data_IF_499839405787
#
_entry.id   IF_499839405787
#
_cell.length_a   1.000
_cell.length_b   1.000
_cell.length_c   1.000
_cell.angle_alpha   90.00
_cell.angle_beta   90.00
_cell.angle_gamma   90.00
#
_symmetry.space_group_name_H-M   'P 1'
#
loop_
_entity.id
_entity.type
_entity.pdbx_description
1 polymer ?
#
# COMPACT_ATOMS: atom_id res chain seq x y z
N UNK A 1 -49.36 -3.25 -20.53
CA UNK A 1 -48.70 -2.75 -19.64
C UNK A 1 -48.30 -3.59 -18.60
N UNK A 2 -48.27 -4.31 -18.27
CA UNK A 2 -47.42 -4.77 -16.61
C UNK A 2 -46.59 -5.59 -17.32
N UNK A 3 -46.66 -6.84 -18.27
CA UNK A 3 -45.08 -7.38 -18.80
C UNK A 3 -43.92 -6.68 -19.17
N UNK A 4 -44.29 -5.48 -19.41
CA UNK A 4 -43.07 -4.18 -19.81
C UNK A 4 -42.25 -3.56 -18.69
N UNK A 5 -43.25 -3.68 -17.34
CA UNK A 5 -43.03 -3.43 -16.00
C UNK A 5 -42.19 -4.67 -15.31
N UNK A 6 -42.67 -5.61 -15.61
CA UNK A 6 -42.01 -6.57 -14.60
C UNK A 6 -40.89 -6.44 -15.38
N UNK A 7 -40.63 -6.68 -16.58
CA UNK A 7 -39.05 -6.90 -17.25
C UNK A 7 -38.56 -5.63 -16.56
N UNK A 8 -38.66 -4.64 -16.81
CA UNK A 8 -37.70 -3.52 -15.75
C UNK A 8 -37.24 -3.89 -14.43
N UNK A 9 -37.99 -3.98 -13.90
CA UNK A 9 -38.33 -4.44 -12.24
C UNK A 9 -37.13 -5.65 -12.46
N UNK A 10 -37.04 -6.63 -12.72
CA UNK A 10 -36.37 -7.68 -13.06
C UNK A 10 -34.92 -7.58 -13.24
N UNK A 11 -34.59 -6.37 -14.45
CA UNK A 11 -33.76 -5.79 -14.67
C UNK A 11 -32.67 -4.95 -13.62
N UNK A 12 -33.80 -4.39 -13.10
CA UNK A 12 -32.96 -3.21 -11.65
C UNK A 12 -32.28 -4.29 -10.73
N UNK A 13 -33.17 -5.66 -10.30
CA UNK A 13 -33.03 -6.28 -9.44
C UNK A 13 -31.78 -7.19 -9.89
N UNK A 14 -31.40 -7.41 -11.03
CA UNK A 14 -29.80 -8.32 -11.54
C UNK A 14 -29.06 -7.27 -11.27
N UNK A 15 -29.14 -6.16 -11.67
CA UNK A 15 -28.16 -5.08 -11.71
C UNK A 15 -27.89 -4.75 -10.28
N UNK A 16 -28.97 -4.38 -9.71
CA UNK A 16 -28.74 -4.22 -7.77
C UNK A 16 -27.57 -5.41 -7.38
N UNK A 17 -27.82 -6.92 -7.95
CA UNK A 17 -27.39 -8.11 -7.25
C UNK A 17 -25.83 -8.16 -8.09
N UNK A 18 -25.75 -7.68 -9.18
CA UNK A 18 -24.29 -7.69 -9.69
C UNK A 18 -23.65 -6.95 -8.83
N UNK A 19 -23.87 -5.67 -8.45
CA UNK A 19 -23.35 -4.30 -7.77
C UNK A 19 -23.11 -4.87 -6.71
N UNK A 20 -24.12 -5.49 -5.44
CA UNK A 20 -23.48 -5.69 -4.85
C UNK A 20 -22.44 -6.97 -4.69
N UNK A 21 -22.63 -7.91 -5.39
CA UNK A 21 -21.56 -9.09 -6.02
C UNK A 21 -19.72 -8.20 -5.84
N UNK A 22 -19.95 -7.11 -6.62
CA UNK A 22 -18.77 -6.29 -7.36
C UNK A 22 -18.29 -5.89 -6.05
N UNK A 23 -18.97 -5.17 -4.99
CA UNK A 23 -18.26 -4.83 -3.81
C UNK A 23 -16.88 -5.54 -3.39
N UNK A 24 -16.83 -6.25 -2.75
CA UNK A 24 -16.00 -7.37 -2.16
C UNK A 24 -15.09 -7.94 -3.43
N UNK A 25 -15.35 -7.87 -4.97
CA UNK A 25 -14.56 -8.34 -5.71
C UNK A 25 -13.12 -6.83 -6.08
N UNK A 26 -14.06 -5.75 -5.78
CA UNK A 26 -13.03 -4.74 -6.25
C UNK A 26 -12.29 -4.47 -5.14
N UNK A 27 -12.52 -4.63 -3.92
CA UNK A 27 -11.63 -4.71 -2.38
C UNK A 27 -10.49 -5.56 -2.65
N UNK A 28 -10.77 -6.76 -3.34
CA UNK A 28 -9.78 -7.62 -3.61
C UNK A 28 -8.88 -7.27 -4.17
N UNK A 29 -9.41 -6.88 -5.78
CA UNK A 29 -8.64 -6.15 -6.65
C UNK A 29 -7.90 -5.30 -6.37
N UNK A 30 -8.55 -4.37 -5.80
CA UNK A 30 -7.42 -2.88 -4.79
C UNK A 30 -6.85 -3.32 -3.47
N UNK A 31 -6.56 -4.32 -3.06
CA UNK A 31 -5.85 -4.81 -1.88
C UNK A 31 -4.19 -4.39 -2.62
N UNK A 32 -3.67 -3.50 -1.85
CA UNK A 32 -2.39 -2.96 -1.84
C UNK A 32 -1.47 -4.36 -1.64
N UNK A 33 -0.64 -4.66 -2.88
CA UNK A 33 0.27 -5.88 -2.42
C UNK A 33 1.16 -5.93 -1.38
N UNK A 34 1.03 -7.03 -0.52
CA UNK A 34 1.34 -6.81 0.79
C UNK A 34 2.62 -7.66 0.38
N UNK A 35 4.06 -6.53 0.50
CA UNK A 35 5.06 -7.09 -0.43
C UNK A 35 5.96 -7.14 0.76
N UNK A 36 5.99 -7.01 2.01
CA UNK A 36 6.49 -7.56 2.98
C UNK A 36 5.86 -7.08 4.48
N UNK A 37 6.84 -7.12 5.64
CA UNK A 37 6.18 -6.85 7.16
C UNK A 37 6.87 -6.19 7.74
N UNK A 38 6.30 -5.70 8.82
CA UNK A 38 6.82 -4.35 9.82
C UNK A 38 7.51 -5.03 11.15
N UNK A 39 8.56 -4.71 11.72
CA UNK A 39 8.76 -5.54 12.71
C UNK A 39 9.56 -4.30 13.85
N UNK A 40 9.72 -4.43 15.09
CA UNK A 40 10.05 -3.66 16.30
C UNK A 40 8.93 -3.00 16.93
N UNK A 41 9.86 -1.80 17.80
CA UNK A 41 8.68 -1.59 18.77
C UNK A 41 7.73 -0.53 18.43
N UNK A 42 8.93 -0.16 17.30
CA UNK A 42 7.99 1.62 17.06
C UNK A 42 8.15 1.67 15.32
N UNK A 43 8.06 0.82 15.16
CA UNK A 43 8.05 -0.13 13.25
C UNK A 43 9.53 0.51 12.91
N UNK A 44 10.59 -0.12 13.96
CA UNK A 44 12.07 0.75 13.24
C UNK A 44 12.44 -0.54 12.14
N UNK A 45 11.99 -1.69 11.52
CA UNK A 45 12.46 -2.78 10.49
C UNK A 45 10.86 -3.04 9.52
N UNK A 46 11.70 -2.92 8.53
CA UNK A 46 10.89 -3.52 7.05
C UNK A 46 11.53 -4.54 6.35
N UNK A 47 10.96 -6.09 6.37
CA UNK A 47 11.50 -6.98 5.55
C UNK A 47 10.70 -6.44 4.58
N UNK A 48 11.35 -6.89 3.22
CA UNK A 48 10.65 -6.96 2.12
C UNK A 48 11.68 -8.02 1.18
N UNK A 49 11.03 -9.08 0.40
CA UNK A 49 11.98 -10.26 -0.17
C UNK A 49 13.16 -11.07 0.37
N UNK A 50 13.10 -10.65 1.90
CA UNK A 50 14.12 -10.94 3.04
C UNK A 50 15.33 -10.00 2.62
N UNK A 51 15.03 -8.78 2.28
CA UNK A 51 15.97 -7.42 2.53
C UNK A 51 15.28 -6.61 3.74
N UNK A 52 15.85 -6.29 4.54
CA UNK A 52 15.78 -5.83 5.82
C UNK A 52 16.25 -4.13 5.65
N UNK A 53 15.51 -3.29 5.62
CA UNK A 53 15.71 -1.79 6.28
C UNK A 53 15.30 -1.66 7.26
N UNK A 54 16.34 -0.10 7.63
CA UNK A 54 16.17 -0.02 9.14
C UNK A 54 15.33 1.30 9.14
N UNK A 55 14.65 2.38 9.78
CA UNK A 55 14.56 3.33 9.78
C UNK A 55 15.48 4.18 10.15
N UNK A 56 15.57 5.81 8.99
CA UNK A 56 16.51 6.31 9.23
C UNK A 56 16.02 7.96 10.20
N UNK A 57 15.73 7.06 11.45
CA UNK A 57 14.90 8.62 11.91
C UNK A 57 15.59 9.75 12.30
N UNK A 58 17.14 9.58 12.14
CA UNK A 58 17.89 10.53 12.28
C UNK A 58 18.57 11.77 11.05
N UNK A 59 17.68 10.99 9.82
CA UNK A 59 18.07 11.36 8.22
C UNK A 59 19.35 11.36 8.25
N UNK A 60 20.10 10.62 8.60
CA UNK A 60 21.67 10.33 8.69
C UNK A 60 22.21 9.54 7.75
N UNK A 61 21.34 8.65 7.20
CA UNK A 61 21.81 7.92 5.84
C UNK A 61 21.16 8.39 4.81
N UNK A 62 19.65 8.92 4.70
CA UNK A 62 19.22 9.30 4.09
C UNK A 62 19.06 11.21 3.50
N UNK A 63 20.27 11.59 3.92
CA UNK A 63 20.90 13.14 4.15
C UNK A 63 20.51 13.61 2.81
N UNK A 64 20.56 13.26 1.44
CA UNK A 64 20.34 14.14 0.74
C UNK A 64 18.67 13.76 0.07
N UNK A 65 17.90 12.85 0.61
CA UNK A 65 16.28 12.84 -0.06
C UNK A 65 15.59 13.71 0.71
N UNK A 66 14.30 13.97 0.64
CA UNK A 66 13.28 14.48 1.13
C UNK A 66 11.76 13.73 1.21
N UNK A 67 10.60 14.10 1.37
CA UNK A 67 9.50 13.41 1.17
C UNK A 67 8.94 13.39 -0.29
N UNK A 68 9.24 14.65 -0.74
CA UNK A 68 9.08 15.28 -2.49
C UNK A 68 10.02 14.33 -3.52
N UNK A 69 11.03 13.40 -2.69
CA UNK A 69 11.50 12.10 -3.85
C UNK A 69 11.00 10.99 -3.96
N UNK A 70 9.87 11.18 -2.88
CA UNK A 70 8.83 9.85 -3.04
C UNK A 70 8.77 9.49 -4.97
N UNK A 71 9.02 8.24 -4.67
CA UNK A 71 9.00 7.84 -6.50
C UNK A 71 7.58 7.12 -6.53
N UNK A 72 7.83 5.86 -7.07
CA UNK A 72 6.41 4.64 -7.34
C UNK A 72 6.67 4.32 -6.54
N UNK A 73 5.06 3.74 -6.33
CA UNK A 73 4.49 3.00 -5.29
C UNK A 73 4.98 1.18 -5.26
N UNK A 74 5.53 0.85 -4.20
CA UNK A 74 5.82 -0.43 -4.62
C UNK A 74 5.40 -1.95 -4.28
N UNK A 75 4.47 -1.20 -2.82
CA UNK A 75 3.64 -1.78 -2.48
C UNK A 75 3.17 -1.37 -0.88
N UNK A 76 2.95 -2.12 -0.14
CA UNK A 76 2.69 -2.19 1.30
C UNK A 76 3.08 -3.12 2.46
N UNK A 77 3.24 -2.92 3.42
CA UNK A 77 4.18 -3.91 4.20
C UNK A 77 2.97 -3.51 5.51
N UNK A 78 3.10 -4.48 6.41
CA UNK A 78 2.17 -4.49 7.54
C UNK A 78 3.15 -5.76 8.77
N UNK A 79 2.61 -5.66 9.59
CA UNK A 79 2.42 -6.30 11.21
C UNK A 79 0.81 -6.85 11.50
N UNK A 80 -0.19 -6.93 10.82
CA UNK A 80 -1.47 -7.27 10.89
C UNK A 80 -2.23 -6.37 11.44
N UNK A 81 -1.76 -5.45 12.20
CA UNK A 81 -2.58 -4.08 12.83
C UNK A 81 -2.00 -3.35 12.48
N UNK A 82 -1.21 -2.25 12.03
CA UNK A 82 -0.91 -1.72 10.87
C UNK A 82 -0.29 -2.00 9.47
N UNK A 83 -0.69 -1.28 8.34
CA UNK A 83 -0.01 -1.28 7.10
C UNK A 83 0.37 0.25 6.84
N UNK A 84 1.64 0.25 5.91
CA UNK A 84 2.37 1.63 5.85
C UNK A 84 2.30 0.99 4.22
N UNK A 85 1.97 1.98 3.27
CA UNK A 85 2.38 2.46 1.95
C UNK A 85 4.03 2.32 1.81
N UNK A 86 4.51 1.88 0.52
CA UNK A 86 5.84 1.62 0.26
C UNK A 86 6.53 1.95 -0.70
N UNK A 87 6.80 3.28 -0.86
CA UNK A 87 7.68 3.40 -2.11
C UNK A 87 9.13 3.71 -2.61
N UNK A 88 9.38 3.26 -4.14
CA UNK A 88 11.12 4.00 -4.00
C UNK A 88 11.53 5.37 -3.92
N UNK A 89 12.89 5.71 -3.95
CA UNK A 89 13.09 6.61 -3.81
C UNK A 89 13.82 7.52 -5.04
N UNK A 90 13.31 8.59 -5.79
CA UNK A 90 14.08 8.99 -6.65
C UNK A 90 15.53 9.38 -6.76
N UNK A 91 16.43 9.32 -7.10
CA UNK A 91 17.85 9.10 -7.62
C UNK A 91 18.26 7.98 -6.24
N UNK A 92 17.90 7.22 -5.94
CA UNK A 92 18.44 6.20 -5.62
C UNK A 92 18.07 4.77 -6.83
N UNK A 93 18.87 4.84 -7.61
CA UNK A 93 19.03 3.36 -8.27
C UNK A 93 19.38 2.27 -8.05
N UNK A 94 19.67 2.07 -7.10
CA UNK A 94 20.06 1.31 -6.45
C UNK A 94 19.43 0.19 -4.94
N UNK A 95 18.31 0.82 -4.99
CA UNK A 95 17.11 0.02 -4.03
C UNK A 95 17.94 0.30 -2.28
N UNK A 96 18.52 1.00 -2.13
CA UNK A 96 19.30 1.67 -1.04
C UNK A 96 18.54 1.87 -0.15
N UNK A 97 17.49 2.63 -0.11
CA UNK A 97 16.55 3.32 0.38
C UNK A 97 14.95 3.45 -0.05
N UNK A 98 14.00 3.10 0.64
CA UNK A 98 12.58 3.43 0.59
C UNK A 98 12.32 4.40 1.74
N UNK A 99 10.94 4.87 1.04
CA UNK A 99 9.76 6.02 1.36
C UNK A 99 8.62 5.24 1.84
N UNK A 100 8.32 5.47 2.82
CA UNK A 100 7.35 4.93 4.12
C UNK A 100 6.28 5.71 4.02
N UNK A 101 4.58 5.48 3.95
CA UNK A 101 4.13 6.44 4.25
C UNK A 101 2.88 5.85 5.19
N UNK A 102 2.45 6.38 6.21
CA UNK A 102 1.76 5.94 7.42
C UNK A 102 0.50 6.85 8.02
N UNK A 103 -0.53 6.66 7.15
CA UNK A 103 -1.69 7.95 6.93
C UNK A 103 -1.16 9.05 6.18
N UNK A 104 -0.34 9.74 6.99
CA UNK A 104 -0.01 11.16 6.93
C UNK A 104 1.61 11.53 7.40
N UNK A 105 1.95 10.28 7.88
CA UNK A 105 2.94 10.42 8.40
C UNK A 105 4.04 9.53 7.74
N UNK A 106 5.37 10.19 7.08
CA UNK A 106 6.23 9.43 6.49
C UNK A 106 7.80 9.30 6.47
N UNK A 107 8.40 8.16 6.77
CA UNK A 107 9.62 8.04 6.88
C UNK A 107 10.65 7.26 6.00
N UNK A 108 11.58 7.46 6.12
CA UNK A 108 13.03 6.87 5.44
C UNK A 108 13.15 6.19 5.76
N UNK A 109 13.44 4.47 5.15
CA UNK A 109 14.30 3.57 5.79
C UNK A 109 15.67 3.16 4.84
N UNK A 110 16.74 2.73 5.28
CA UNK A 110 18.03 2.36 4.66
C UNK A 110 18.08 0.84 4.64
N UNK A 111 18.07 0.25 3.73
CA UNK A 111 18.85 -1.19 4.07
C UNK A 111 19.42 -1.62 5.03
N UNK A 112 19.34 -2.71 5.60
CA UNK A 112 20.51 -2.97 6.39
C UNK A 112 21.47 -4.05 5.82
N UNK A 113 23.42 -3.41 5.73
CA UNK A 113 24.51 -4.48 4.71
C UNK A 113 24.03 -5.41 5.62
#
# INVERSE_FOLDING_TARGET
MHKKRIVKISLIAILVVLILLFIPFFKTIFQLPIIGSITGAEYDFIEIDGVRYVEDRAGARADGFSSADRGEYLGAVTDGNVTMRVFSVKGDNSGRYIYTLWDWDGAFYARED
#
